data_IF_005746229599
#
_entry.id   IF_005746229599
#
_cell.length_a   1.000
_cell.length_b   1.000
_cell.length_c   1.000
_cell.angle_alpha   90.00
_cell.angle_beta   90.00
_cell.angle_gamma   90.00
#
_symmetry.space_group_name_H-M   'P 1'
#
loop_
_entity.id
_entity.type
_entity.pdbx_description
1 polymer ?
#
# COMPACT_ATOMS: atom_id res chain seq x y z
N UNK A 1 20.61 -38.04 -28.91
CA UNK A 1 20.09 -36.86 -28.58
C UNK A 1 18.88 -37.18 -27.23
N UNK A 2 19.23 -36.82 -26.25
CA UNK A 2 17.92 -37.36 -24.73
C UNK A 2 17.92 -36.15 -24.08
N UNK A 3 16.53 -36.02 -24.96
CA UNK A 3 15.32 -34.88 -24.33
C UNK A 3 14.88 -35.50 -23.32
N UNK A 4 16.24 -35.41 -22.04
CA UNK A 4 15.56 -35.79 -20.87
C UNK A 4 14.50 -34.42 -20.41
N UNK A 5 12.85 -34.27 -20.18
CA UNK A 5 12.47 -33.48 -19.51
C UNK A 5 12.51 -32.48 -18.25
N UNK A 6 13.13 -31.44 -18.78
CA UNK A 6 13.08 -30.03 -17.56
C UNK A 6 11.95 -30.23 -16.78
N UNK A 7 10.89 -31.21 -16.25
CA UNK A 7 10.29 -31.38 -15.44
C UNK A 7 10.59 -30.73 -13.92
N UNK A 8 10.48 -29.23 -13.41
CA UNK A 8 11.39 -28.42 -12.64
C UNK A 8 10.35 -28.64 -10.96
N UNK A 9 10.29 -29.34 -10.14
CA UNK A 9 9.10 -29.66 -9.84
C UNK A 9 8.96 -28.29 -8.71
N UNK A 10 7.83 -27.45 -8.87
CA UNK A 10 6.94 -26.77 -7.76
C UNK A 10 7.78 -26.47 -7.36
N UNK A 11 8.34 -25.03 -7.34
CA UNK A 11 9.03 -24.13 -6.21
C UNK A 11 7.71 -23.49 -5.45
N UNK A 12 7.28 -23.67 -4.02
CA UNK A 12 6.37 -23.19 -3.38
C UNK A 12 7.05 -21.54 -3.40
N UNK A 13 5.98 -21.06 -3.59
CA UNK A 13 6.12 -19.30 -4.09
C UNK A 13 5.88 -18.85 -2.64
N UNK A 14 6.93 -18.95 -1.60
CA UNK A 14 6.48 -18.37 -0.45
C UNK A 14 5.79 -16.92 -0.57
N UNK A 15 4.89 -16.66 -0.48
CA UNK A 15 4.62 -14.93 -0.65
C UNK A 15 5.38 -14.52 0.79
N UNK A 16 6.13 -13.40 -0.43
CA UNK A 16 6.78 -12.34 -0.15
C UNK A 16 6.24 -11.46 0.80
N UNK A 17 5.75 -11.98 2.52
CA UNK A 17 5.22 -11.01 3.45
C UNK A 17 5.80 -9.88 3.52
N UNK A 18 5.48 -8.71 3.21
CA UNK A 18 6.43 -7.49 3.12
C UNK A 18 5.83 -6.97 4.66
N UNK A 19 7.16 -7.11 5.95
CA UNK A 19 6.51 -6.16 7.06
C UNK A 19 6.07 -5.04 7.05
N UNK A 20 4.53 -4.79 7.92
CA UNK A 20 3.77 -4.26 7.95
C UNK A 20 4.72 -2.99 8.76
N UNK A 21 4.37 -1.63 9.00
CA UNK A 21 4.46 -0.57 10.06
C UNK A 21 3.46 0.13 9.95
N UNK A 22 3.03 1.00 11.13
CA UNK A 22 2.27 2.17 11.66
C UNK A 22 2.47 3.16 10.98
N UNK A 23 1.78 3.45 9.82
CA UNK A 23 1.95 4.48 9.07
C UNK A 23 0.73 5.45 9.51
N UNK A 24 1.24 7.13 9.95
CA UNK A 24 0.09 8.25 10.05
C UNK A 24 -0.59 8.15 8.55
N UNK A 25 -1.52 8.04 8.61
CA UNK A 25 -2.53 8.56 7.28
C UNK A 25 -3.66 9.60 7.56
N UNK A 26 -4.15 10.13 6.29
CA UNK A 26 -5.57 10.47 6.55
C UNK A 26 -6.30 9.85 6.01
N UNK A 27 -7.45 10.08 6.59
CA UNK A 27 -8.72 8.78 6.59
C UNK A 27 -9.74 10.18 5.97
N UNK A 28 -10.48 9.33 4.81
CA UNK A 28 -11.87 10.25 4.50
C UNK A 28 -12.45 10.26 5.49
N UNK A 29 -13.27 11.20 5.48
CA UNK A 29 -14.64 11.40 6.98
C UNK A 29 -16.10 10.66 6.03
N UNK A 30 -15.84 10.84 4.76
CA UNK A 30 -17.60 10.35 4.10
C UNK A 30 -17.23 8.55 3.77
N UNK A 31 -18.28 7.96 4.98
CA UNK A 31 -18.49 6.75 4.71
C UNK A 31 -18.82 5.97 3.80
N UNK A 32 -18.95 6.71 2.45
CA UNK A 32 -19.19 6.13 1.28
C UNK A 32 -17.98 6.07 0.64
N UNK A 33 -16.79 6.71 1.08
CA UNK A 33 -15.29 7.02 0.45
C UNK A 33 -14.30 6.10 1.35
N UNK A 34 -13.74 5.22 0.79
CA UNK A 34 -12.50 4.05 1.25
C UNK A 34 -11.09 4.86 0.94
N UNK A 35 -11.04 6.35 0.82
CA UNK A 35 -9.90 6.91 0.62
C UNK A 35 -8.98 7.65 1.59
N UNK A 36 -7.72 7.30 1.88
CA UNK A 36 -6.84 7.46 2.45
C UNK A 36 -5.90 7.53 1.67
N UNK A 37 -4.76 8.74 2.43
CA UNK A 37 -3.45 8.89 2.13
C UNK A 37 -2.46 8.90 2.93
N UNK A 38 -1.26 8.33 2.84
CA UNK A 38 -0.22 8.98 3.81
C UNK A 38 -0.01 10.57 4.34
N UNK A 39 0.19 10.49 5.27
CA UNK A 39 0.07 12.15 6.02
C UNK A 39 1.45 13.10 5.70
N UNK A 40 2.39 12.02 5.61
CA UNK A 40 3.39 13.38 4.86
C UNK A 40 3.33 13.83 2.97
N UNK A 41 2.01 13.25 2.80
CA UNK A 41 1.72 13.84 1.30
C UNK A 41 1.46 15.46 1.21
N UNK A 42 1.06 15.46 2.02
CA UNK A 42 0.66 16.98 2.35
C UNK A 42 1.20 17.56 3.63
N UNK A 43 1.18 18.90 3.12
CA UNK A 43 1.63 19.81 4.57
C UNK A 43 0.16 20.62 4.94
N UNK A 44 -1.01 20.20 4.70
CA UNK A 44 -1.92 20.98 5.50
C UNK A 44 -2.29 20.16 6.47
N UNK A 45 -2.67 20.86 7.72
CA UNK A 45 -3.16 20.37 9.00
C UNK A 45 -4.46 19.87 8.67
N UNK A 46 -5.12 20.37 7.71
CA UNK A 46 -6.24 19.50 7.35
C UNK A 46 -7.07 19.14 5.74
N UNK A 47 -6.19 18.62 4.52
CA UNK A 47 -6.15 17.94 3.74
C UNK A 47 -7.88 18.00 3.23
N UNK A 48 -8.25 17.97 2.20
CA UNK A 48 -9.67 17.60 1.41
C UNK A 48 -9.09 16.02 0.98
N UNK A 49 -10.02 15.10 0.91
CA UNK A 49 -9.87 13.96 0.03
C UNK A 49 -9.74 14.15 -1.53
N UNK A 50 -8.58 13.70 -2.09
CA UNK A 50 -8.77 13.88 -3.57
C UNK A 50 -9.72 12.90 -4.34
N UNK A 51 -10.45 12.01 -3.94
CA UNK A 51 -11.59 11.18 -4.73
C UNK A 51 -13.04 12.02 -4.63
N UNK A 52 -13.07 12.74 -3.67
CA UNK A 52 -15.02 12.93 -3.14
C UNK A 52 -14.49 14.84 -2.58
N UNK A 53 -13.89 15.07 -2.38
CA UNK A 53 -13.58 16.87 -2.09
C UNK A 53 -13.78 16.61 -0.27
N UNK A 54 -14.50 15.71 0.44
CA UNK A 54 -14.79 15.73 1.61
C UNK A 54 -13.35 15.90 2.29
N UNK A 55 -13.32 16.23 3.47
CA UNK A 55 -12.54 16.95 4.86
C UNK A 55 -11.88 15.09 4.98
N UNK A 56 -10.43 15.14 5.73
CA UNK A 56 -10.00 14.13 6.30
C UNK A 56 -9.51 14.08 7.43
N UNK A 57 -9.98 13.12 8.52
CA UNK A 57 -9.59 13.35 9.45
C UNK A 57 -8.11 12.36 9.73
N UNK A 58 -7.03 12.53 10.95
CA UNK A 58 -6.13 11.84 10.79
C UNK A 58 -6.21 10.56 11.46
N UNK A 59 -5.67 9.24 11.06
CA UNK A 59 -5.41 7.70 11.66
C UNK A 59 -4.16 6.97 11.21
N UNK A 60 -4.09 5.98 11.57
CA UNK A 60 -3.15 5.36 11.35
C UNK A 60 -3.43 4.16 10.88
N UNK A 61 -2.39 3.84 10.03
CA UNK A 61 -2.54 2.13 9.19
C UNK A 61 -1.43 1.14 9.42
N UNK A 62 -1.40 0.06 9.23
CA UNK A 62 -0.57 -0.94 8.77
C UNK A 62 -0.27 -1.41 7.14
N UNK A 63 0.89 -0.66 6.98
CA UNK A 63 1.28 -0.57 5.35
C UNK A 63 2.57 -0.93 5.40
N UNK A 64 3.10 -1.67 4.13
CA UNK A 64 4.58 -1.91 3.84
C UNK A 64 5.33 -0.26 4.05
N UNK A 65 5.87 -0.50 3.91
CA UNK A 65 7.37 0.67 3.75
C UNK A 65 7.54 0.83 2.13
N UNK A 66 7.38 1.98 1.84
CA UNK A 66 7.46 2.49 0.71
C UNK A 66 9.07 2.60 0.53
N UNK A 67 9.76 1.89 -0.67
CA UNK A 67 10.99 1.86 -1.29
C UNK A 67 11.05 2.18 -2.37
N UNK A 68 12.05 3.70 -2.86
CA UNK A 68 12.27 4.01 -3.99
C UNK A 68 12.94 2.98 -5.00
N UNK A 69 13.13 1.62 -4.26
CA UNK A 69 14.08 1.02 -5.52
C UNK A 69 13.44 -0.10 -5.97
N UNK A 70 11.82 0.30 -5.77
CA UNK A 70 10.45 -0.94 -6.67
C UNK A 70 10.34 -0.36 -7.51
N UNK A 71 10.80 -0.06 -9.16
CA UNK A 71 10.27 0.19 -10.39
C UNK A 71 8.58 0.06 -10.55
N UNK A 72 7.96 0.87 -10.51
CA UNK A 72 6.60 1.11 -11.36
C UNK A 72 6.22 0.12 -12.64
#
# INVERSE_FOLDING_TARGET
MNHSAWINPRTKREKDTKPLFQTEVWECVSDDCPCWMRKGLTFEEQPKCPLCGSPMTPGVRMLPRVSDKEPR
#
